data_IF_484378171037
#
_entry.id   IF_484378171037
#
_cell.length_a   1.000
_cell.length_b   1.000
_cell.length_c   1.000
_cell.angle_alpha   90.00
_cell.angle_beta   90.00
_cell.angle_gamma   90.00
#
_symmetry.space_group_name_H-M   'P 1'
#
loop_
_entity.id
_entity.type
_entity.pdbx_description
1 polymer ?
#
# COMPACT_ATOMS: atom_id res chain seq x y z
N UNK A 1 -15.02 0.15 -22.35
CA UNK A 1 -13.60 0.13 -22.72
C UNK A 1 -13.09 0.63 -21.52
N UNK A 2 -11.95 -0.01 -20.39
CA UNK A 2 -10.94 0.35 -19.62
C UNK A 2 -10.66 1.90 -19.22
N UNK A 3 -10.96 2.54 -20.25
CA UNK A 3 -10.05 3.58 -20.64
C UNK A 3 -11.19 4.91 -20.27
N UNK A 4 -12.29 4.27 -19.99
CA UNK A 4 -13.71 5.25 -19.78
C UNK A 4 -13.73 5.95 -17.85
N UNK A 5 -12.73 5.01 -16.86
CA UNK A 5 -13.24 5.36 -15.83
C UNK A 5 -12.15 6.30 -15.22
N UNK A 6 -10.85 6.61 -16.51
CA UNK A 6 -9.43 7.53 -15.67
C UNK A 6 -10.44 8.74 -15.78
N UNK A 7 -9.78 9.81 -14.97
CA UNK A 7 -10.25 11.20 -14.68
C UNK A 7 -9.62 11.32 -15.75
N UNK A 8 -10.10 12.57 -16.73
CA UNK A 8 -10.16 13.35 -17.88
C UNK A 8 -8.46 14.04 -17.66
N UNK A 9 -7.66 14.44 -16.62
CA UNK A 9 -6.41 14.60 -16.69
C UNK A 9 -5.35 13.29 -16.88
N UNK A 10 -6.03 12.06 -16.60
CA UNK A 10 -5.25 11.05 -16.31
C UNK A 10 -5.35 10.31 -17.78
N UNK A 11 -6.32 10.41 -18.23
CA UNK A 11 -6.78 9.66 -20.07
C UNK A 11 -5.82 10.80 -20.74
N UNK A 12 -5.57 11.90 -20.30
CA UNK A 12 -4.82 12.37 -21.36
C UNK A 12 -3.10 12.34 -21.24
N UNK A 13 -2.50 12.27 -20.23
CA UNK A 13 -1.28 12.09 -19.41
C UNK A 13 -1.12 10.41 -20.04
N UNK A 14 -2.21 9.67 -19.81
CA UNK A 14 -1.87 8.05 -20.72
C UNK A 14 -1.84 8.07 -21.99
N UNK A 15 -2.29 8.41 -22.33
CA UNK A 15 -2.94 9.38 -24.02
C UNK A 15 -1.17 9.19 -24.55
N UNK A 16 -0.99 10.73 -24.22
CA UNK A 16 0.28 11.00 -24.59
C UNK A 16 1.50 10.11 -24.17
N UNK A 17 1.73 9.49 -23.01
CA UNK A 17 2.74 8.45 -22.27
C UNK A 17 2.73 7.27 -23.96
N UNK A 18 1.57 6.58 -23.81
CA UNK A 18 1.09 5.81 -24.47
C UNK A 18 1.93 6.17 -26.19
N UNK A 19 1.59 7.41 -26.88
CA UNK A 19 1.46 7.41 -28.13
C UNK A 19 3.74 7.84 -28.20
N UNK A 20 4.17 8.00 -26.94
CA UNK A 20 5.56 8.51 -26.98
C UNK A 20 6.28 6.96 -26.21
N UNK A 21 5.94 5.89 -26.24
CA UNK A 21 6.69 4.87 -25.79
C UNK A 21 5.45 3.75 -25.20
N UNK A 22 6.10 2.47 -25.72
CA UNK A 22 5.31 1.13 -25.39
C UNK A 22 5.04 0.90 -23.40
N UNK A 23 4.97 2.31 -23.07
CA UNK A 23 5.51 1.85 -21.62
C UNK A 23 3.63 1.60 -20.55
N UNK A 24 3.58 1.14 -20.51
CA UNK A 24 2.62 0.42 -19.26
C UNK A 24 2.37 0.95 -17.97
N UNK A 25 1.24 2.53 -17.95
CA UNK A 25 0.71 2.40 -16.55
C UNK A 25 0.24 1.80 -16.57
N UNK A 26 0.36 1.43 -15.05
CA UNK A 26 -0.58 0.40 -14.08
C UNK A 26 -1.63 1.39 -13.25
N UNK A 27 -2.53 2.02 -13.45
CA UNK A 27 -3.45 1.98 -11.61
C UNK A 27 -4.49 1.22 -11.11
N UNK A 28 -3.92 1.34 -9.73
CA UNK A 28 -4.61 0.75 -8.66
C UNK A 28 -5.50 1.92 -7.85
N UNK A 29 -6.90 0.49 -7.75
CA UNK A 29 -7.41 2.38 -6.85
C UNK A 29 -7.62 1.73 -5.30
N UNK A 30 -7.30 0.25 -5.04
CA UNK A 30 -7.79 -0.32 -4.03
C UNK A 30 -7.14 -0.36 -2.49
N UNK A 31 -5.85 0.64 -2.38
CA UNK A 31 -5.44 0.75 -1.47
C UNK A 31 -5.60 1.37 -0.64
N UNK A 32 -7.04 3.19 -1.56
CA UNK A 32 -6.85 4.14 -0.35
C UNK A 32 -8.19 3.12 0.28
N UNK A 33 -9.15 2.57 -0.16
CA UNK A 33 -10.62 2.12 0.11
C UNK A 33 -10.46 1.36 1.30
N UNK A 34 -9.66 0.35 1.78
CA UNK A 34 -9.03 -0.59 2.40
C UNK A 34 -10.34 -1.64 2.12
N UNK A 35 -10.62 -1.93 1.10
CA UNK A 35 -11.70 -3.20 0.42
C UNK A 35 -11.19 -4.18 0.00
N UNK A 36 -10.52 -5.40 0.71
CA UNK A 36 -9.78 -6.39 0.37
C UNK A 36 -10.50 -7.34 -0.67
N UNK A 37 -10.26 -7.78 -1.64
CA UNK A 37 -10.71 -8.73 -2.61
C UNK A 37 -11.53 -8.05 -3.35
N UNK A 38 -11.68 -6.67 -3.79
CA UNK A 38 -11.46 -6.11 -4.72
C UNK A 38 -10.53 -4.91 -5.33
N UNK A 39 -10.10 -5.85 -6.06
CA UNK A 39 -8.78 -5.41 -6.83
C UNK A 39 -9.20 -4.47 -7.91
N UNK A 40 -9.11 -3.56 -8.74
CA UNK A 40 -9.46 -3.02 -10.00
C UNK A 40 -8.34 -2.13 -10.38
N UNK A 41 -7.90 -3.17 -11.11
CA UNK A 41 -6.43 -2.64 -12.28
C UNK A 41 -6.57 -1.90 -13.74
N UNK A 42 -6.12 -1.05 -14.03
CA UNK A 42 -6.28 -0.82 -15.40
C UNK A 42 -5.15 -0.50 -16.09
N UNK A 43 -4.88 -0.48 -17.43
CA UNK A 43 -3.56 -0.42 -17.91
C UNK A 43 -3.84 -0.19 -19.25
N UNK A 44 -3.08 0.49 -18.98
CA UNK A 44 -2.97 2.00 -20.46
C UNK A 44 -1.37 1.72 -21.33
N UNK A 45 -1.57 1.05 -22.45
CA UNK A 45 -0.53 1.53 -23.70
C UNK A 45 -0.77 1.34 -24.99
N UNK A 46 -0.28 1.03 -25.87
CA UNK A 46 0.01 1.48 -27.53
C UNK A 46 -1.16 0.38 -27.42
N UNK A 47 -2.28 0.58 -28.78
CA UNK A 47 -3.03 -0.40 -29.52
C UNK A 47 -2.79 -1.40 -29.87
N UNK A 48 -1.47 -1.63 -30.10
CA UNK A 48 -0.43 -3.15 -30.57
C UNK A 48 -0.27 -3.74 -29.10
N UNK A 49 0.44 -3.56 -28.54
CA UNK A 49 0.56 -3.57 -26.94
C UNK A 49 -0.77 -4.41 -26.31
N UNK A 50 -1.90 -3.67 -26.13
CA UNK A 50 -3.24 -3.99 -25.78
C UNK A 50 -3.48 -5.01 -26.61
N UNK A 51 -3.69 -4.73 -27.81
CA UNK A 51 -4.03 -6.26 -28.45
C UNK A 51 -3.29 -7.77 -28.33
N UNK A 52 -2.21 -7.15 -28.08
CA UNK A 52 -0.90 -8.80 -27.79
C UNK A 52 -1.46 -8.90 -26.45
N UNK A 53 -2.12 -7.90 -25.38
CA UNK A 53 -2.05 -8.46 -24.30
C UNK A 53 -3.53 -9.20 -23.77
N UNK A 54 -4.42 -8.55 -25.07
CA UNK A 54 -6.11 -9.46 -24.94
C UNK A 54 -5.92 -11.03 -25.30
N UNK A 55 -5.18 -11.50 -25.96
CA UNK A 55 -4.88 -12.95 -25.91
C UNK A 55 -4.12 -13.69 -25.45
N UNK A 56 -3.72 -13.30 -24.31
CA UNK A 56 -3.27 -13.47 -22.76
C UNK A 56 -4.32 -13.39 -21.67
N UNK A 57 -5.39 -12.83 -21.62
CA UNK A 57 -6.24 -12.12 -20.67
C UNK A 57 -7.08 -13.17 -20.50
N UNK A 58 -6.82 -13.42 -19.24
CA UNK A 58 -8.06 -14.81 -18.65
C UNK A 58 -9.70 -14.10 -18.56
N UNK A 59 -10.45 -14.39 -19.13
CA UNK A 59 -12.15 -14.25 -18.91
C UNK A 59 -12.13 -14.11 -17.48
N UNK A 60 -13.45 -13.26 -17.28
CA UNK A 60 -13.73 -12.91 -15.90
C UNK A 60 -12.85 -12.12 -15.05
N UNK A 61 -11.31 -11.05 -15.24
CA UNK A 61 -10.96 -10.55 -14.60
C UNK A 61 -11.25 -9.62 -14.10
N UNK A 62 -12.12 -8.86 -13.94
CA UNK A 62 -13.05 -8.21 -13.24
C UNK A 62 -14.58 -8.68 -12.53
N UNK A 63 -14.38 -8.74 -11.15
CA UNK A 63 -15.78 -9.05 -10.54
C UNK A 63 -16.89 -7.71 -10.85
N UNK A 64 -18.01 -8.49 -10.86
CA UNK A 64 -19.11 -7.54 -11.09
C UNK A 64 -19.24 -6.66 -10.11
N UNK A 65 -19.01 -7.07 -8.71
CA UNK A 65 -18.55 -6.18 -7.44
C UNK A 65 -18.33 -4.79 -7.75
N UNK A 66 -16.63 -5.22 -8.19
CA UNK A 66 -16.01 -4.18 -8.62
C UNK A 66 -16.07 -3.61 -9.68
N UNK A 67 -16.59 -3.99 -10.84
CA UNK A 67 -16.93 -3.03 -11.92
C UNK A 67 -18.40 -2.24 -11.29
N UNK A 68 -19.06 -2.77 -10.66
CA UNK A 68 -20.57 -1.97 -9.96
C UNK A 68 -19.71 -0.61 -9.01
N UNK A 69 -18.96 -0.58 -8.12
CA UNK A 69 -18.14 0.20 -7.87
C UNK A 69 -16.89 1.11 -8.28
N UNK A 70 -16.38 0.45 -9.62
CA UNK A 70 -15.82 1.91 -10.47
C UNK A 70 -16.26 2.99 -10.19
N UNK A 71 -17.61 3.33 -11.09
CA UNK A 71 -18.12 4.92 -10.92
C UNK A 71 -18.22 5.72 -9.14
N UNK A 72 -18.25 4.91 -8.74
CA UNK A 72 -18.28 5.95 -7.10
C UNK A 72 -16.99 5.68 -6.96
N UNK A 73 -16.25 5.50 -7.36
CA UNK A 73 -14.84 5.45 -6.44
C UNK A 73 -14.24 6.51 -7.29
N UNK A 74 -14.70 7.00 -8.09
CA UNK A 74 -14.47 8.15 -9.05
C UNK A 74 -14.64 9.44 -8.77
N UNK A 75 -15.87 9.72 -7.78
CA UNK A 75 -16.42 10.75 -7.01
C UNK A 75 -16.10 11.05 -5.96
N UNK A 76 -15.15 9.89 -5.00
CA UNK A 76 -14.45 10.15 -4.03
C UNK A 76 -13.15 11.26 -3.63
N UNK A 77 -12.99 12.30 -4.73
CA UNK A 77 -11.99 13.42 -4.55
C UNK A 77 -11.36 13.53 -3.82
N UNK A 78 -12.51 14.13 -2.19
CA UNK A 78 -12.44 14.39 -1.21
C UNK A 78 -11.47 13.05 -0.18
N UNK A 79 -12.71 12.49 -0.33
CA UNK A 79 -12.01 11.37 0.39
C UNK A 79 -10.20 10.79 0.43
N UNK A 80 -9.86 10.96 -1.01
CA UNK A 80 -8.77 10.55 -1.31
C UNK A 80 -7.82 11.27 -1.01
N UNK A 81 -8.15 12.96 -1.08
CA UNK A 81 -6.94 13.85 -0.38
C UNK A 81 -7.11 14.02 1.22
N UNK A 82 -8.32 13.64 1.66
CA UNK A 82 -8.33 14.03 2.77
C UNK A 82 -7.48 12.43 3.65
N UNK A 83 -7.79 10.92 2.81
CA UNK A 83 -6.64 10.16 3.62
C UNK A 83 -5.40 10.42 2.96
N UNK A 84 -5.00 10.37 2.11
CA UNK A 84 -3.44 11.29 1.34
C UNK A 84 -2.81 11.99 2.09
N UNK A 85 -3.41 13.12 2.83
CA UNK A 85 -3.00 13.67 4.10
C UNK A 85 -2.79 13.25 4.97
N UNK A 86 -3.92 12.76 5.68
CA UNK A 86 -3.58 11.95 7.02
C UNK A 86 -2.51 10.71 7.16
N UNK A 87 -2.18 10.01 5.86
CA UNK A 87 -1.30 8.84 6.02
C UNK A 87 0.22 9.83 5.51
N UNK A 88 0.44 10.90 5.02
CA UNK A 88 1.49 11.97 5.06
C UNK A 88 1.94 12.55 6.37
N UNK A 89 0.66 12.89 7.17
CA UNK A 89 1.25 13.64 8.37
C UNK A 89 1.59 12.10 9.56
N UNK A 90 0.77 11.62 9.35
CA UNK A 90 0.82 10.11 10.50
C UNK A 90 1.70 9.47 10.44
N UNK A 91 2.84 8.93 9.00
CA UNK A 91 3.84 8.49 8.36
C UNK A 91 4.66 9.02 9.16
N UNK A 92 4.82 10.19 9.03
CA UNK A 92 6.19 11.41 9.55
C UNK A 92 6.52 11.20 10.81
N UNK A 93 4.84 11.63 11.49
CA UNK A 93 4.67 11.40 13.22
C UNK A 93 5.27 9.81 13.90
N UNK A 94 4.62 9.12 13.10
CA UNK A 94 4.93 7.20 13.81
C UNK A 94 6.53 7.46 13.34
N UNK A 95 7.04 7.73 12.25
CA UNK A 95 8.26 7.40 11.74
C UNK A 95 9.14 7.76 12.70
N UNK A 96 9.07 9.45 13.52
CA UNK A 96 10.06 9.92 14.42
C UNK A 96 9.60 9.78 15.50
N UNK A 97 8.51 8.48 16.17
CA UNK A 97 8.40 8.21 17.31
C UNK A 97 9.07 6.91 17.36
N UNK A 98 8.67 5.87 16.22
CA UNK A 98 9.53 4.81 16.37
C UNK A 98 11.43 4.67 16.42
N UNK A 99 11.68 5.94 15.85
CA UNK A 99 13.16 6.02 15.66
C UNK A 99 13.78 6.84 16.89
N UNK A 100 12.51 6.92 17.95
CA UNK A 100 12.75 7.08 19.38
C UNK A 100 13.39 5.78 20.07
N UNK A 101 12.98 4.64 19.65
CA UNK A 101 12.75 3.44 20.32
C UNK A 101 14.29 2.85 20.09
N UNK A 102 15.24 2.97 21.42
CA UNK A 102 16.28 1.79 21.08
C UNK A 102 16.43 0.58 20.94
N UNK A 103 17.09 -0.04 20.03
CA UNK A 103 17.28 -0.94 18.92
C UNK A 103 16.67 -1.20 17.86
N UNK A 104 16.01 -0.15 17.85
CA UNK A 104 15.05 -0.06 16.25
C UNK A 104 14.91 0.62 15.02
N UNK A 105 15.67 0.14 13.80
CA UNK A 105 16.11 0.74 12.69
C UNK A 105 14.61 1.02 12.10
N UNK A 106 14.30 2.32 11.34
CA UNK A 106 13.18 2.37 11.12
C UNK A 106 13.51 3.01 9.49
N UNK A 107 13.02 2.87 8.35
CA UNK A 107 13.52 2.70 7.01
C UNK A 107 12.87 4.16 6.28
N UNK A 108 13.38 4.97 5.24
CA UNK A 108 12.37 5.81 4.58
C UNK A 108 11.14 5.47 4.06
N UNK A 109 10.09 5.91 3.95
CA UNK A 109 8.92 5.01 3.26
C UNK A 109 8.28 6.52 2.40
N UNK A 110 7.39 5.92 1.20
CA UNK A 110 6.36 7.01 0.91
C UNK A 110 5.79 6.14 0.46
N UNK A 111 4.97 5.03 1.27
CA UNK A 111 3.97 4.73 1.39
C UNK A 111 2.90 4.54 2.43
N UNK A 112 1.86 3.38 2.03
CA UNK A 112 1.51 4.00 3.57
C UNK A 112 1.49 3.32 4.64
N UNK A 113 3.00 2.55 4.79
CA UNK A 113 4.04 1.50 5.45
C UNK A 113 5.22 2.31 5.92
N UNK A 114 6.01 1.53 7.23
CA UNK A 114 7.22 1.91 6.94
C UNK A 114 7.85 0.32 7.25
N UNK A 115 9.16 -0.18 6.60
CA UNK A 115 9.69 -1.13 7.06
C UNK A 115 10.61 -0.60 7.98
N UNK A 116 10.59 -1.89 9.08
CA UNK A 116 11.74 -1.58 10.41
C UNK A 116 12.20 -2.51 10.21
N UNK A 117 13.74 -2.56 11.21
CA UNK A 117 14.28 -3.85 11.64
C UNK A 117 14.60 -3.81 13.05
N UNK A 118 14.55 -4.81 13.65
CA UNK A 118 14.28 -5.14 15.03
C UNK A 118 15.90 -5.91 15.66
N UNK A 119 16.99 -4.60 16.17
CA UNK A 119 17.91 -5.40 16.65
C UNK A 119 18.55 -5.52 17.98
N UNK A 120 17.14 -5.48 18.92
CA UNK A 120 17.49 -6.11 19.96
C UNK A 120 17.72 -8.01 20.28
N UNK A 121 16.92 -8.64 19.37
CA UNK A 121 17.15 -10.35 19.47
C UNK A 121 17.62 -10.45 18.11
N UNK A 122 18.11 -11.47 18.00
CA UNK A 122 18.56 -12.38 16.62
C UNK A 122 17.18 -12.63 15.85
N UNK A 123 15.96 -13.05 16.90
CA UNK A 123 14.79 -13.82 16.70
C UNK A 123 14.08 -13.13 16.65
N UNK A 124 12.74 -12.41 15.87
CA UNK A 124 12.04 -12.03 15.58
C UNK A 124 10.68 -12.47 16.88
N UNK A 125 10.20 -13.65 16.44
CA UNK A 125 9.03 -14.17 17.54
C UNK A 125 9.11 -13.63 18.88
N UNK A 126 10.09 -13.65 19.59
CA UNK A 126 9.33 -13.04 20.83
C UNK A 126 8.64 -11.66 20.93
N UNK A 127 9.16 -10.74 19.94
CA UNK A 127 8.59 -9.25 19.48
C UNK A 127 7.12 -9.71 19.17
N UNK A 128 6.95 -10.47 18.08
CA UNK A 128 5.87 -10.57 17.71
C UNK A 128 4.62 -11.43 18.49
N UNK A 129 5.08 -12.52 19.17
CA UNK A 129 4.07 -13.01 20.19
C UNK A 129 3.47 -11.74 21.11
N UNK A 130 4.54 -11.31 21.64
CA UNK A 130 3.99 -9.90 22.81
C UNK A 130 3.50 -8.97 22.06
N UNK A 131 3.33 -8.66 20.80
CA UNK A 131 2.73 -7.78 20.28
C UNK A 131 1.41 -8.00 19.84
N UNK A 132 1.49 -9.29 19.47
CA UNK A 132 -0.12 -9.97 19.11
C UNK A 132 -1.13 -10.10 20.22
N UNK A 133 -0.07 -10.91 21.62
CA UNK A 133 -1.11 -10.30 22.82
C UNK A 133 -1.38 -9.17 23.14
N UNK A 134 -1.30 -8.35 22.34
CA UNK A 134 -2.13 -6.58 22.90
C UNK A 134 -2.69 -6.18 21.77
N UNK A 135 -2.92 -7.63 21.13
CA UNK A 135 -4.15 -7.38 19.84
C UNK A 135 -3.21 -6.56 18.70
N UNK A 136 -1.91 -6.30 18.28
CA UNK A 136 -1.27 -5.36 17.37
C UNK A 136 -0.58 -6.52 16.77
N UNK A 137 -0.67 -6.70 15.39
CA UNK A 137 -0.58 -7.58 14.11
C UNK A 137 0.53 -6.55 12.94
N UNK A 138 1.57 -7.18 13.26
CA UNK A 138 2.55 -6.66 12.35
C UNK A 138 2.86 -7.26 10.87
N UNK A 139 3.66 -6.92 9.99
CA UNK A 139 3.85 -7.92 8.88
C UNK A 139 5.13 -8.44 9.32
N UNK A 140 5.77 -9.79 9.35
CA UNK A 140 6.61 -10.40 9.41
C UNK A 140 7.57 -10.18 7.92
N UNK A 141 8.58 -9.61 7.51
CA UNK A 141 8.87 -9.70 6.13
C UNK A 141 10.57 -10.56 5.86
N UNK A 142 10.55 -11.60 6.91
CA UNK A 142 11.10 -12.75 6.97
C UNK A 142 11.62 -13.19 5.47
N UNK A 143 10.24 -13.55 5.00
CA UNK A 143 9.91 -14.47 3.96
C UNK A 143 10.57 -13.47 2.58
N UNK A 144 10.77 -12.37 2.68
CA UNK A 144 11.22 -11.26 1.26
C UNK A 144 12.78 -12.08 1.24
N UNK A 145 13.06 -12.06 -0.01
CA UNK A 145 14.57 -12.28 -0.86
C UNK A 145 15.07 -10.96 -0.07
N UNK A 146 16.21 -11.09 0.92
CA UNK A 146 17.20 -9.61 1.30
C UNK A 146 16.64 -9.44 2.20
N UNK A 147 15.31 -9.42 2.40
CA UNK A 147 15.11 -8.77 4.59
C UNK A 147 14.96 -10.50 5.21
N UNK A 148 16.34 -10.65 5.90
CA UNK A 148 16.31 -11.67 6.53
C UNK A 148 15.92 -11.77 8.27
N UNK A 149 16.50 -12.18 9.17
CA UNK A 149 16.36 -11.56 10.56
C UNK A 149 16.08 -10.28 11.06
N UNK A 150 15.06 -10.34 11.71
CA UNK A 150 14.60 -8.79 12.40
C UNK A 150 14.02 -8.33 11.86
N UNK A 151 13.66 -8.15 10.43
CA UNK A 151 12.72 -7.24 9.45
C UNK A 151 11.25 -7.72 9.73
N UNK A 152 10.30 -6.37 10.04
CA UNK A 152 8.78 -6.52 9.92
C UNK A 152 8.24 -5.21 9.30
N UNK A 153 7.41 -5.07 8.62
CA UNK A 153 6.21 -3.98 8.69
C UNK A 153 5.53 -3.62 9.24
N UNK A 154 5.20 -2.33 9.44
CA UNK A 154 3.99 -1.56 10.40
C UNK A 154 3.22 -0.36 9.13
N UNK A 155 1.87 -0.68 9.50
CA UNK A 155 1.62 0.00 8.56
C UNK A 155 0.90 1.34 9.32
N UNK A 156 0.57 2.44 8.49
CA UNK A 156 0.51 3.65 9.06
C UNK A 156 -1.32 3.90 9.03
N UNK A 157 -1.16 4.23 10.11
CA UNK A 157 -3.11 3.79 10.45
C UNK A 157 -4.00 5.33 11.39
N UNK A 158 -4.48 5.30 12.32
CA UNK A 158 -4.76 6.47 12.62
C UNK A 158 -4.26 6.61 14.09
N UNK A 159 -3.88 7.92 14.23
CA UNK A 159 -3.49 8.64 15.81
C UNK A 159 -3.21 7.43 16.96
N UNK A 160 -4.30 6.99 17.13
CA UNK A 160 -4.74 6.24 18.23
C UNK A 160 -3.92 4.54 17.99
N UNK A 161 -4.18 4.44 17.37
CA UNK A 161 -3.46 2.86 16.64
C UNK A 161 -2.34 2.92 16.48
N UNK A 162 -1.67 3.88 16.16
CA UNK A 162 -0.21 4.02 16.04
C UNK A 162 0.38 4.78 16.85
N UNK A 163 -0.32 4.75 18.31
CA UNK A 163 0.28 5.65 19.44
C UNK A 163 0.09 3.97 20.24
N UNK A 164 -0.39 3.05 19.88
CA UNK A 164 -0.55 1.91 20.21
C UNK A 164 0.59 0.79 20.27
N UNK A 165 0.70 1.02 19.12
CA UNK A 165 1.70 0.18 18.37
C UNK A 165 3.17 0.92 18.72
N UNK A 166 3.19 2.27 18.86
CA UNK A 166 4.54 2.99 19.59
C UNK A 166 4.84 2.33 21.04
N UNK A 167 3.65 1.93 21.75
CA UNK A 167 3.57 1.95 23.11
C UNK A 167 4.19 0.36 23.08
N UNK A 168 3.41 -0.55 22.77
CA UNK A 168 3.92 -1.83 22.02
C UNK A 168 5.05 -2.40 21.91
N UNK A 169 5.75 -1.71 20.78
CA UNK A 169 7.11 -1.91 20.77
C UNK A 169 7.94 -1.02 22.01
N UNK A 170 7.77 -0.47 22.39
CA UNK A 170 8.57 0.55 23.19
C UNK A 170 8.72 -0.44 24.89
N UNK A 171 7.54 -1.35 25.03
CA UNK A 171 7.71 -2.04 26.20
C UNK A 171 8.53 -3.24 26.11
N UNK A 172 9.04 -3.30 27.04
CA UNK A 172 9.87 -4.30 27.70
C UNK A 172 9.06 -5.62 28.05
N UNK A 173 8.37 -5.81 28.81
CA UNK A 173 7.60 -6.78 29.26
C UNK A 173 7.11 -8.34 28.09
#
# INVERSE_FOLDING_TARGET
SAASYLPEGLRLRARRAAAASPIMLTASAPGAYRLPGLALQGLTASAEVVERLRRFKEPWTVNSVSEALAPLLLETGRYEAETRRLVADERSRLRAALEGIDGLTVFPSRANFLLCRWDREPDLDPLLRRLLARGICVRDCRNFPGLEAGYFRVAVRTPEENDRLVEGLASRD
#
